data_IF_119825903499
#
_entry.id   IF_119825903499
#
_cell.length_a   1.000
_cell.length_b   1.000
_cell.length_c   1.000
_cell.angle_alpha   90.00
_cell.angle_beta   90.00
_cell.angle_gamma   90.00
#
_symmetry.space_group_name_H-M   'P 1'
#
loop_
_entity.id
_entity.type
_entity.pdbx_description
1 polymer ?
#
# COMPACT_ATOMS: atom_id res chain seq x y z
N UNK A 1 -61.61 11.12 -23.53
CA UNK A 1 -60.04 11.57 -24.59
C UNK A 1 -59.09 12.11 -23.58
N UNK A 2 -58.36 10.36 -23.44
CA UNK A 2 -56.98 10.33 -22.33
C UNK A 2 -56.17 10.59 -23.24
N UNK A 3 -55.19 11.67 -23.47
CA UNK A 3 -53.68 11.69 -24.15
C UNK A 3 -52.80 10.52 -23.48
N UNK A 4 -52.37 9.39 -23.79
CA UNK A 4 -51.58 8.73 -23.58
C UNK A 4 -50.35 9.35 -24.13
N UNK A 5 -49.73 10.44 -23.29
CA UNK A 5 -47.95 10.75 -23.90
C UNK A 5 -47.35 9.79 -23.78
N UNK A 6 -46.63 9.38 -25.01
CA UNK A 6 -45.72 7.96 -25.27
C UNK A 6 -44.15 8.19 -24.79
N UNK A 7 -43.51 8.16 -23.36
CA UNK A 7 -42.48 8.03 -23.37
C UNK A 7 -41.42 7.34 -24.04
N UNK A 8 -40.82 7.92 -24.50
CA UNK A 8 -39.84 7.34 -25.91
C UNK A 8 -38.87 7.46 -24.83
N UNK A 9 -37.96 6.16 -24.72
CA UNK A 9 -36.67 6.31 -23.94
C UNK A 9 -35.51 6.64 -24.72
N UNK A 10 -34.96 8.09 -23.98
CA UNK A 10 -33.86 8.31 -24.14
C UNK A 10 -32.62 7.20 -24.80
N UNK A 11 -32.00 7.28 -25.63
CA UNK A 11 -30.86 6.30 -26.11
C UNK A 11 -29.20 6.18 -25.17
N UNK A 12 -29.84 5.64 -23.55
CA UNK A 12 -28.15 5.72 -23.22
C UNK A 12 -27.22 4.78 -23.78
N UNK A 13 -26.73 5.20 -25.09
CA UNK A 13 -25.44 5.09 -25.76
C UNK A 13 -24.43 5.96 -25.59
N UNK A 14 -24.23 6.53 -24.59
CA UNK A 14 -22.68 7.14 -24.42
C UNK A 14 -21.79 5.67 -24.61
N UNK A 15 -21.24 5.65 -25.61
CA UNK A 15 -20.33 5.32 -26.41
C UNK A 15 -19.14 5.55 -25.33
N UNK A 16 -19.04 4.67 -24.19
CA UNK A 16 -17.57 4.81 -23.76
C UNK A 16 -16.53 5.26 -24.64
N UNK A 17 -16.37 6.63 -24.84
CA UNK A 17 -15.25 6.81 -25.51
C UNK A 17 -13.78 6.31 -24.96
N UNK A 18 -13.39 5.40 -25.42
CA UNK A 18 -12.05 4.66 -24.93
C UNK A 18 -11.09 5.24 -25.35
N UNK A 19 -10.49 5.98 -23.98
CA UNK A 19 -9.09 6.74 -23.59
C UNK A 19 -8.06 6.29 -24.34
N UNK A 20 -7.78 4.92 -25.25
CA UNK A 20 -7.22 4.45 -25.45
C UNK A 20 -7.03 5.03 -27.12
N UNK A 21 -8.39 4.41 -27.52
CA UNK A 21 -8.55 5.09 -29.01
C UNK A 21 -8.60 6.52 -29.21
N UNK A 22 -9.15 7.01 -28.66
CA UNK A 22 -8.66 8.83 -28.34
C UNK A 22 -7.25 9.02 -28.62
N UNK A 23 -6.39 8.52 -27.63
CA UNK A 23 -4.88 9.17 -27.53
C UNK A 23 -4.47 8.39 -29.09
N UNK A 24 -4.51 7.30 -29.48
CA UNK A 24 -3.83 6.53 -30.59
C UNK A 24 -4.68 7.72 -31.70
N UNK A 25 -5.62 8.34 -32.08
CA UNK A 25 -6.00 8.89 -33.06
C UNK A 25 -5.58 10.07 -33.17
N UNK A 26 -5.22 10.65 -31.89
CA UNK A 26 -4.65 11.97 -31.92
C UNK A 26 -3.63 12.05 -32.39
N UNK A 27 -2.42 10.62 -31.65
CA UNK A 27 -0.95 10.02 -32.05
C UNK A 27 -1.02 10.96 -33.81
N UNK A 28 -2.04 9.74 -34.31
CA UNK A 28 -2.07 9.50 -35.69
C UNK A 28 -1.83 10.72 -36.60
N UNK A 29 -2.57 11.80 -36.07
CA UNK A 29 -2.65 13.04 -36.86
C UNK A 29 -1.37 13.84 -36.88
N UNK A 30 -0.34 13.54 -36.16
CA UNK A 30 0.90 14.25 -36.38
C UNK A 30 1.68 13.46 -37.52
N UNK A 31 2.45 14.36 -38.15
CA UNK A 31 3.42 13.92 -39.41
C UNK A 31 4.56 13.60 -38.79
N UNK A 32 4.88 12.60 -39.42
CA UNK A 32 6.71 11.72 -38.60
C UNK A 32 7.92 13.31 -38.99
N UNK A 33 8.59 13.17 -38.40
CA UNK A 33 9.70 14.17 -38.63
C UNK A 33 10.67 13.86 -39.69
N UNK A 34 11.61 14.21 -40.74
CA UNK A 34 12.58 14.39 -41.38
C UNK A 34 13.84 14.41 -40.73
N UNK A 35 14.80 13.82 -40.38
CA UNK A 35 15.89 14.39 -40.14
C UNK A 35 16.37 15.77 -40.53
N UNK A 36 16.18 16.14 -41.38
CA UNK A 36 16.77 17.68 -41.28
C UNK A 36 15.58 18.26 -40.15
N UNK A 37 14.60 18.24 -40.25
CA UNK A 37 13.00 18.84 -39.36
C UNK A 37 13.75 18.61 -37.90
N UNK A 38 14.28 17.56 -37.64
CA UNK A 38 14.28 16.94 -36.00
C UNK A 38 15.69 18.38 -36.04
N UNK A 39 16.62 18.23 -37.12
CA UNK A 39 17.77 19.02 -36.48
C UNK A 39 17.40 20.31 -36.31
N UNK A 40 16.39 21.10 -37.29
CA UNK A 40 16.16 22.43 -36.75
C UNK A 40 15.22 22.69 -35.74
N UNK A 41 14.20 21.28 -35.54
CA UNK A 41 13.71 21.78 -33.89
C UNK A 41 14.35 22.02 -33.00
N UNK A 42 15.36 20.57 -32.72
CA UNK A 42 16.30 20.62 -32.02
C UNK A 42 17.33 21.79 -31.34
N UNK A 43 17.57 22.94 -32.42
CA UNK A 43 17.75 24.37 -32.29
C UNK A 43 17.43 25.12 -31.92
N UNK A 44 15.86 25.26 -32.26
CA UNK A 44 14.79 25.71 -31.74
C UNK A 44 14.60 25.74 -30.36
N UNK A 45 14.64 24.21 -29.93
CA UNK A 45 14.36 24.07 -28.46
C UNK A 45 15.60 24.21 -27.46
N UNK A 46 16.56 24.52 -28.03
CA UNK A 46 17.64 24.97 -27.30
C UNK A 46 17.50 26.35 -27.16
N UNK A 47 17.11 27.14 -28.42
CA UNK A 47 16.57 28.28 -27.83
C UNK A 47 15.45 28.98 -26.88
N UNK A 48 15.19 27.87 -26.09
CA UNK A 48 13.87 27.77 -25.54
C UNK A 48 12.31 27.63 -26.51
N UNK A 49 11.79 27.44 -27.20
CA UNK A 49 11.25 27.77 -28.42
C UNK A 49 10.44 26.29 -27.94
N UNK A 50 9.34 27.01 -27.26
CA UNK A 50 8.25 25.80 -26.59
C UNK A 50 7.26 25.51 -27.80
N UNK A 51 7.14 26.24 -28.49
CA UNK A 51 6.59 25.55 -29.96
C UNK A 51 7.36 24.30 -30.70
N UNK A 52 8.47 24.54 -30.64
CA UNK A 52 9.00 23.49 -31.24
C UNK A 52 8.91 22.24 -30.80
N UNK A 53 9.52 22.40 -29.30
CA UNK A 53 9.39 21.48 -28.20
C UNK A 53 7.94 20.82 -28.68
N UNK A 54 7.27 21.74 -28.46
CA UNK A 54 6.02 20.32 -27.94
C UNK A 54 5.45 19.85 -29.89
N UNK A 55 5.95 20.21 -30.79
CA UNK A 55 5.89 19.94 -31.89
C UNK A 55 7.05 18.67 -32.39
N UNK A 56 7.79 18.35 -31.76
CA UNK A 56 8.79 17.50 -31.56
C UNK A 56 8.70 16.36 -30.81
N UNK A 57 7.68 16.66 -29.61
CA UNK A 57 6.88 15.68 -28.97
C UNK A 57 5.82 15.50 -29.63
N UNK A 58 5.07 15.77 -30.16
CA UNK A 58 3.91 15.66 -30.67
C UNK A 58 4.03 14.31 -31.73
N UNK A 59 4.80 14.93 -32.68
CA UNK A 59 5.49 14.02 -34.03
C UNK A 59 6.23 12.48 -33.48
N UNK A 60 6.71 12.87 -32.29
CA UNK A 60 6.89 11.62 -31.74
C UNK A 60 6.44 10.10 -30.93
N UNK A 61 4.84 10.65 -30.72
CA UNK A 61 3.84 9.84 -29.73
C UNK A 61 3.77 8.47 -30.38
N UNK A 62 4.08 8.58 -31.54
CA UNK A 62 3.76 6.88 -32.37
C UNK A 62 5.10 5.92 -31.84
N UNK A 63 6.53 6.65 -31.70
CA UNK A 63 7.51 6.19 -31.10
C UNK A 63 7.16 5.20 -29.83
N UNK A 64 6.42 6.29 -28.85
CA UNK A 64 6.21 5.80 -27.30
C UNK A 64 5.49 4.84 -27.28
N UNK A 65 4.10 4.82 -28.22
CA UNK A 65 3.27 3.52 -28.42
C UNK A 65 3.89 2.41 -28.75
N UNK A 66 4.63 2.53 -29.91
CA UNK A 66 5.64 1.07 -30.25
C UNK A 66 6.23 0.61 -29.39
N UNK A 67 7.13 1.38 -28.05
CA UNK A 67 8.10 0.99 -27.44
C UNK A 67 7.12 0.56 -25.72
N UNK A 68 6.04 0.90 -25.98
CA UNK A 68 5.14 0.59 -24.97
C UNK A 68 4.38 -0.74 -24.85
N UNK A 69 3.69 -1.05 -26.25
CA UNK A 69 3.41 -2.39 -26.64
C UNK A 69 3.99 -3.28 -26.30
N UNK A 70 5.89 -3.73 -26.70
CA UNK A 70 6.61 -4.32 -25.59
C UNK A 70 6.44 -4.39 -24.69
N UNK A 71 5.86 -3.84 -23.66
CA UNK A 71 5.91 -4.48 -22.26
C UNK A 71 4.89 -4.59 -21.81
N UNK A 72 3.31 -4.33 -22.83
CA UNK A 72 2.25 -5.08 -22.42
C UNK A 72 1.87 -6.79 -22.10
N UNK A 73 2.45 -7.28 -22.68
CA UNK A 73 2.52 -9.09 -22.22
C UNK A 73 3.17 -9.10 -21.40
N UNK A 74 4.19 -8.58 -20.91
CA UNK A 74 4.75 -9.27 -19.94
C UNK A 74 4.43 -7.76 -18.60
N UNK A 75 3.48 -7.53 -18.58
CA UNK A 75 3.21 -6.84 -17.36
C UNK A 75 1.63 -6.64 -17.09
N UNK A 76 1.08 -7.28 -16.57
CA UNK A 76 -0.31 -7.37 -16.69
C UNK A 76 -1.14 -6.28 -15.23
N UNK A 77 -0.20 -5.93 -14.39
CA UNK A 77 -0.68 -4.59 -13.78
C UNK A 77 -0.71 -3.39 -13.60
N UNK A 78 -0.21 -2.89 -14.92
CA UNK A 78 -0.31 -1.39 -15.77
C UNK A 78 -0.97 -1.46 -17.13
N UNK A 79 -2.13 -0.86 -16.86
CA UNK A 79 -2.72 -0.86 -18.66
C UNK A 79 -1.88 -0.09 -19.78
N UNK A 80 -2.36 -0.83 -20.93
CA UNK A 80 -0.95 0.14 -21.75
C UNK A 80 -1.11 1.47 -22.32
N UNK A 81 -2.23 1.97 -21.77
CA UNK A 81 -2.47 3.42 -21.53
C UNK A 81 -1.35 4.17 -20.42
N UNK A 82 -1.58 3.68 -19.59
CA UNK A 82 -0.66 4.11 -18.43
C UNK A 82 0.88 4.03 -18.44
N UNK A 83 1.21 2.54 -19.61
CA UNK A 83 2.94 2.45 -19.61
C UNK A 83 3.15 3.89 -21.15
N UNK A 84 1.88 3.97 -21.76
CA UNK A 84 2.16 5.01 -22.61
C UNK A 84 2.37 6.63 -22.42
N UNK A 85 1.43 6.56 -20.75
CA UNK A 85 1.84 8.28 -19.98
C UNK A 85 3.14 7.74 -19.24
N UNK A 86 3.49 6.58 -18.61
CA UNK A 86 5.32 7.19 -18.29
C UNK A 86 6.22 6.92 -19.45
N UNK A 87 5.79 6.10 -20.95
CA UNK A 87 6.55 6.35 -21.36
C UNK A 87 7.24 7.77 -22.36
N UNK A 88 5.89 9.05 -22.12
CA UNK A 88 5.50 9.87 -22.50
C UNK A 88 6.59 11.00 -21.63
N UNK A 89 6.74 10.86 -20.63
CA UNK A 89 7.65 11.64 -19.63
C UNK A 89 9.10 11.23 -19.78
N UNK A 90 8.94 10.08 -20.38
CA UNK A 90 10.55 9.44 -21.18
C UNK A 90 10.80 10.30 -21.88
N UNK A 91 10.01 10.62 -22.96
CA UNK A 91 10.22 11.46 -24.59
C UNK A 91 10.24 12.89 -24.05
N UNK A 92 9.50 13.25 -23.20
CA UNK A 92 9.70 14.63 -22.87
C UNK A 92 11.58 14.76 -22.27
N UNK A 93 11.87 14.19 -21.46
CA UNK A 93 13.24 14.33 -21.07
C UNK A 93 14.40 14.50 -22.45
N UNK A 94 14.05 13.25 -23.22
CA UNK A 94 14.63 13.27 -24.43
C UNK A 94 14.55 14.04 -25.10
N UNK A 95 13.39 15.03 -25.50
CA UNK A 95 13.41 16.12 -26.10
C UNK A 95 14.58 17.36 -25.71
N UNK A 96 13.96 17.21 -23.98
CA UNK A 96 14.83 18.24 -23.46
C UNK A 96 16.57 18.34 -23.14
N UNK A 97 16.78 17.15 -23.35
CA UNK A 97 18.24 16.56 -23.16
C UNK A 97 19.10 15.92 -24.90
N UNK A 98 18.41 16.10 -25.66
CA UNK A 98 18.52 15.71 -27.27
C UNK A 98 19.91 16.68 -27.44
N UNK A 99 21.00 16.21 -27.71
CA UNK A 99 21.77 17.11 -28.35
C UNK A 99 22.39 16.91 -30.14
N UNK A 100 21.53 17.67 -30.77
CA UNK A 100 21.48 17.44 -32.31
C UNK A 100 22.95 17.75 -32.90
N UNK A 101 24.04 17.60 -32.45
CA UNK A 101 25.75 17.76 -32.36
C UNK A 101 26.25 16.59 -32.71
N UNK A 102 25.55 15.69 -31.95
CA UNK A 102 26.08 14.08 -32.30
C UNK A 102 26.04 13.23 -33.12
N UNK A 103 25.03 14.07 -34.14
CA UNK A 103 24.67 13.71 -35.57
C UNK A 103 24.17 12.00 -35.22
N UNK A 104 23.33 11.75 -34.47
CA UNK A 104 22.41 10.70 -34.00
C UNK A 104 21.03 10.76 -34.63
N UNK A 105 20.13 9.89 -35.06
CA UNK A 105 18.59 10.05 -34.51
C UNK A 105 17.70 10.50 -33.10
N UNK A 106 17.53 11.01 -33.41
CA UNK A 106 16.55 11.15 -32.27
C UNK A 106 15.57 10.03 -31.84
N UNK A 107 15.13 9.21 -32.79
CA UNK A 107 14.44 8.14 -32.34
C UNK A 107 15.31 6.93 -31.45
N UNK A 108 16.51 7.18 -32.09
CA UNK A 108 17.94 6.32 -31.82
C UNK A 108 17.67 6.58 -29.59
N UNK A 109 17.94 8.44 -29.64
CA UNK A 109 18.29 8.34 -28.33
C UNK A 109 17.15 8.49 -27.36
N UNK A 110 15.77 8.67 -27.59
CA UNK A 110 14.73 8.86 -27.26
C UNK A 110 14.15 7.19 -26.69
N UNK A 111 14.61 6.53 -27.44
CA UNK A 111 13.98 4.58 -27.45
C UNK A 111 14.73 4.47 -25.94
N UNK A 112 15.69 5.20 -25.66
CA UNK A 112 16.55 4.72 -24.40
C UNK A 112 15.94 5.22 -23.27
N UNK A 113 15.66 6.81 -23.69
CA UNK A 113 14.89 7.40 -22.17
C UNK A 113 13.08 6.89 -21.87
N UNK A 114 12.86 6.75 -23.26
CA UNK A 114 11.13 5.92 -23.33
C UNK A 114 11.28 4.68 -22.54
N UNK A 115 12.18 4.08 -22.58
CA UNK A 115 12.13 2.68 -22.11
C UNK A 115 12.55 2.87 -20.75
N UNK A 116 13.50 3.54 -20.11
CA UNK A 116 13.90 4.23 -18.73
C UNK A 116 12.85 4.55 -17.84
N UNK A 117 12.03 5.00 -18.27
CA UNK A 117 10.89 6.04 -18.39
C UNK A 117 9.89 5.17 -17.35
N UNK A 118 9.27 3.90 -18.67
CA UNK A 118 8.99 2.96 -18.81
C UNK A 118 8.65 1.68 -17.49
N UNK A 119 10.33 1.36 -17.44
CA UNK A 119 10.40 0.51 -16.63
C UNK A 119 10.62 0.83 -14.82
N UNK A 120 10.60 1.96 -15.48
CA UNK A 120 10.83 2.66 -13.84
C UNK A 120 9.48 2.89 -12.86
N UNK A 121 8.67 3.23 -14.47
CA UNK A 121 6.87 3.54 -13.97
C UNK A 121 6.67 1.85 -13.39
N UNK A 122 6.96 0.88 -13.97
CA UNK A 122 6.59 -0.36 -14.02
C UNK A 122 7.42 -0.95 -12.12
N UNK A 123 8.03 -0.30 -12.13
CA UNK A 123 9.13 -0.79 -11.07
C UNK A 123 7.92 0.19 -9.51
N UNK A 124 7.44 1.26 -9.99
CA UNK A 124 6.95 2.44 -8.76
C UNK A 124 5.44 1.82 -8.98
N UNK A 125 5.10 1.76 -9.58
CA UNK A 125 3.52 1.92 -10.05
C UNK A 125 2.59 0.24 -9.70
N UNK A 126 3.20 -0.38 -10.69
CA UNK A 126 2.40 -1.84 -10.98
C UNK A 126 2.34 -2.28 -10.15
N UNK A 127 2.92 -2.36 -8.77
CA UNK A 127 2.18 -3.04 -7.01
C UNK A 127 1.64 -2.36 -6.44
N UNK A 128 0.21 -3.17 -5.82
CA UNK A 128 -0.31 -2.52 -4.94
C UNK A 128 0.44 -1.67 -3.18
N UNK A 129 0.90 -2.71 -2.83
CA UNK A 129 2.00 -2.88 -2.14
C UNK A 129 3.40 -2.13 -2.80
N UNK A 130 4.05 -0.65 -2.81
CA UNK A 130 5.03 0.00 -3.30
C UNK A 130 6.13 -0.93 -2.30
N UNK A 131 7.12 -1.62 -3.73
CA UNK A 131 8.72 -2.09 -3.01
C UNK A 131 10.15 -0.88 -3.36
N UNK A 132 10.97 -1.50 -3.02
CA UNK A 132 12.13 -0.45 -3.34
C UNK A 132 12.55 -0.56 -4.62
N UNK A 133 12.88 -0.10 -5.21
CA UNK A 133 13.35 -0.58 -6.37
C UNK A 133 14.74 -1.46 -6.49
N UNK A 134 15.78 -1.44 -5.67
CA UNK A 134 16.78 -2.60 -5.30
C UNK A 134 15.94 -3.88 -4.81
N UNK A 135 14.89 -3.60 -4.41
CA UNK A 135 14.06 -5.07 -4.21
C UNK A 135 13.45 -5.93 -5.33
N UNK A 136 13.34 -4.84 -5.87
CA UNK A 136 12.55 -5.17 -7.20
C UNK A 136 13.52 -5.95 -7.93
N UNK A 137 15.22 -5.37 -8.44
CA UNK A 137 15.75 -5.99 -9.09
C UNK A 137 16.36 -7.33 -8.86
N UNK A 138 16.56 -7.28 -7.46
CA UNK A 138 17.01 -8.43 -6.31
C UNK A 138 16.41 -9.63 -6.64
N UNK A 139 14.53 -9.36 -6.50
CA UNK A 139 13.94 -10.10 -7.13
C UNK A 139 13.39 -10.56 -8.72
N UNK A 140 13.95 -10.28 -9.15
CA UNK A 140 13.95 -10.35 -10.79
C UNK A 140 15.26 -11.10 -10.80
N UNK A 141 16.56 -10.68 -10.40
CA UNK A 141 17.32 -11.51 -10.48
C UNK A 141 17.48 -12.81 -10.11
N UNK A 142 16.87 -12.55 -9.01
CA UNK A 142 16.79 -14.07 -8.25
C UNK A 142 15.69 -15.32 -8.82
N UNK A 143 14.51 -14.67 -9.34
CA UNK A 143 13.67 -15.19 -9.77
C UNK A 143 14.05 -15.86 -11.37
N UNK A 144 14.89 -15.18 -12.16
CA UNK A 144 15.64 -15.62 -13.43
C UNK A 144 16.75 -16.82 -12.79
N UNK A 145 17.40 -16.66 -11.81
CA UNK A 145 18.60 -17.65 -11.24
C UNK A 145 17.37 -18.64 -11.02
N UNK A 146 16.81 -18.89 -10.37
CA UNK A 146 15.66 -19.88 -10.08
C UNK A 146 14.87 -20.15 -11.07
N UNK A 147 14.62 -20.07 -12.11
CA UNK A 147 13.89 -20.47 -13.14
C UNK A 147 15.39 -21.46 -14.03
N UNK A 148 16.16 -20.84 -14.60
CA UNK A 148 17.51 -21.23 -14.94
C UNK A 148 18.18 -22.91 -14.20
N UNK A 149 18.38 -22.28 -12.27
CA UNK A 149 18.67 -23.64 -11.55
C UNK A 149 17.50 -24.81 -11.46
N UNK A 150 16.34 -24.55 -11.47
CA UNK A 150 15.22 -25.17 -11.94
C UNK A 150 15.03 -26.32 -13.08
N UNK A 151 15.64 -25.67 -14.11
CA UNK A 151 15.47 -26.37 -15.30
C UNK A 151 16.92 -27.45 -15.22
N UNK A 152 18.01 -27.25 -15.02
CA UNK A 152 19.07 -27.61 -14.33
C UNK A 152 19.25 -28.75 -13.50
N UNK A 153 18.47 -28.88 -12.77
CA UNK A 153 18.60 -29.66 -11.47
C UNK A 153 17.05 -30.50 -11.02
N UNK A 154 16.04 -30.22 -12.54
CA UNK A 154 14.80 -30.68 -12.65
C UNK A 154 13.98 -31.10 -11.33
N UNK A 155 14.29 -29.77 -9.88
CA UNK A 155 13.37 -29.75 -9.07
C UNK A 155 13.63 -28.21 -8.58
N UNK A 156 12.68 -28.25 -7.94
CA UNK A 156 12.48 -26.18 -7.30
C UNK A 156 13.89 -26.33 -6.33
N UNK A 157 14.67 -25.42 -6.70
CA UNK A 157 15.82 -24.83 -5.95
C UNK A 157 15.63 -24.48 -4.28
N UNK A 158 16.86 -24.82 -3.61
CA UNK A 158 16.58 -24.62 -2.14
C UNK A 158 16.98 -22.83 -1.76
N UNK A 159 16.69 -22.47 -0.90
CA UNK A 159 17.15 -21.00 -0.60
C UNK A 159 18.86 -21.05 -0.79
N UNK A 160 19.66 -21.93 0.03
CA UNK A 160 21.06 -21.80 -0.15
C UNK A 160 21.51 -21.80 -1.63
N UNK A 161 20.86 -23.33 -2.53
CA UNK A 161 21.57 -22.68 -3.86
C UNK A 161 20.73 -21.64 -4.71
N UNK A 162 20.06 -21.36 -4.48
CA UNK A 162 19.61 -19.56 -5.22
C UNK A 162 20.44 -18.93 -4.48
N UNK A 163 21.12 -18.66 -3.39
CA UNK A 163 21.56 -17.71 -2.55
C UNK A 163 22.83 -17.78 -3.54
N UNK A 164 23.84 -18.92 -3.53
CA UNK A 164 24.94 -19.20 -4.12
C UNK A 164 24.90 -18.71 -5.78
N UNK A 165 23.77 -18.78 -6.11
CA UNK A 165 23.90 -18.85 -7.62
C UNK A 165 23.66 -17.48 -8.07
N UNK A 166 22.89 -16.95 -7.23
CA UNK A 166 21.91 -15.46 -7.33
C UNK A 166 23.39 -14.54 -6.74
N UNK A 167 24.36 -15.27 -6.16
CA UNK A 167 25.32 -14.61 -5.40
C UNK A 167 24.78 -13.10 -4.20
N UNK A 168 23.90 -13.63 -3.49
CA UNK A 168 23.35 -12.69 -2.50
C UNK A 168 22.89 -13.51 -1.12
N UNK A 169 22.39 -13.03 0.12
CA UNK A 169 22.38 -13.77 1.19
C UNK A 169 21.67 -14.52 0.96
N UNK A 170 20.46 -15.30 1.86
CA UNK A 170 19.88 -16.49 2.39
C UNK A 170 18.97 -15.11 3.20
N UNK A 171 19.02 -14.55 3.61
CA UNK A 171 18.23 -13.91 3.95
C UNK A 171 17.93 -12.66 3.15
N UNK A 172 18.47 -12.83 1.57
CA UNK A 172 17.90 -11.40 0.36
C UNK A 172 16.91 -12.54 0.10
N UNK A 173 17.25 -13.51 -0.16
CA UNK A 173 16.20 -14.58 -0.89
C UNK A 173 14.95 -15.11 -0.04
N UNK A 174 15.08 -14.59 1.21
CA UNK A 174 13.66 -14.82 1.85
C UNK A 174 13.18 -13.65 1.83
N UNK A 175 13.52 -12.75 2.07
CA UNK A 175 13.13 -10.86 1.76
C UNK A 175 12.34 -11.29 0.50
N UNK A 176 13.03 -12.02 -0.80
CA UNK A 176 12.57 -11.56 -2.31
C UNK A 176 11.47 -12.05 -2.01
N UNK A 177 10.97 -13.66 -1.34
CA UNK A 177 10.52 -14.26 -1.96
C UNK A 177 8.91 -13.84 -0.73
N UNK A 178 9.69 -13.22 0.09
CA UNK A 178 8.33 -12.69 0.71
C UNK A 178 7.75 -11.50 0.15
N UNK A 179 8.50 -10.69 -0.59
CA UNK A 179 8.11 -9.77 -1.52
C UNK A 179 7.49 -10.05 -3.09
N UNK A 180 7.60 -10.97 -3.06
CA UNK A 180 6.86 -12.14 -4.22
C UNK A 180 5.42 -11.84 -4.30
N UNK A 181 4.89 -12.21 -2.62
CA UNK A 181 3.58 -12.64 -2.55
C UNK A 181 2.79 -11.48 -3.53
N UNK A 182 1.61 -12.34 -3.91
CA UNK A 182 0.63 -11.55 -4.43
C UNK A 182 -0.38 -11.05 -3.04
N UNK A 183 -1.11 -9.50 -3.32
CA UNK A 183 -1.89 -9.43 -2.67
C UNK A 183 -3.42 -9.81 -3.57
N UNK A 184 -4.14 -10.76 -2.41
CA UNK A 184 -5.56 -11.07 -3.23
C UNK A 184 -6.59 -10.41 -2.61
N UNK A 185 -7.82 -9.98 -3.48
CA UNK A 185 -9.04 -9.20 -3.34
C UNK A 185 -9.32 -9.80 -2.46
N UNK A 186 -9.99 -8.85 -1.17
CA UNK A 186 -10.98 -9.47 -0.30
C UNK A 186 -12.17 -9.85 -0.47
N UNK A 187 -12.71 -9.21 -1.84
CA UNK A 187 -13.98 -9.29 -2.75
C UNK A 187 -13.93 -10.63 -3.46
N UNK A 188 -13.11 -11.45 -4.15
CA UNK A 188 -13.20 -12.63 -4.37
C UNK A 188 -13.60 -13.55 -3.98
N UNK A 189 -15.03 -14.16 -4.89
CA UNK A 189 -15.57 -14.74 -4.32
C UNK A 189 -15.54 -16.61 -3.89
N UNK A 190 -15.98 -17.29 -2.80
CA UNK A 190 -15.67 -18.04 -2.08
C UNK A 190 -16.56 -18.77 -2.16
N UNK A 191 -16.06 -20.46 -2.56
CA UNK A 191 -17.67 -21.66 -2.72
C UNK A 191 -17.68 -21.70 -3.98
N UNK A 192 -18.69 -23.25 -4.39
CA UNK A 192 -19.66 -23.59 -5.56
C UNK A 192 -20.27 -22.30 -5.81
N UNK A 193 -20.99 -22.03 -4.60
CA UNK A 193 -22.10 -20.89 -4.73
C UNK A 193 -22.20 -19.22 -5.55
N UNK A 194 -20.40 -18.83 -4.50
CA UNK A 194 -20.03 -17.48 -4.91
C UNK A 194 -20.18 -16.35 -4.05
N UNK A 195 -21.54 -16.97 -3.10
CA UNK A 195 -22.60 -15.48 -2.39
C UNK A 195 -21.24 -15.43 -1.12
N UNK A 196 -20.49 -15.51 -1.09
CA UNK A 196 -19.58 -15.49 0.30
C UNK A 196 -18.61 -14.81 -0.70
N UNK A 197 -17.90 -13.85 -0.22
CA UNK A 197 -16.18 -13.74 -0.52
C UNK A 197 -15.06 -14.00 0.64
N UNK A 198 -14.13 -13.50 0.57
CA UNK A 198 -12.90 -13.79 1.33
C UNK A 198 -12.79 -12.81 2.20
N UNK A 199 -13.12 -11.87 1.95
CA UNK A 199 -13.25 -10.79 3.25
C UNK A 199 -14.16 -11.31 4.50
N UNK A 200 -15.42 -11.81 4.37
CA UNK A 200 -16.32 -12.62 5.13
C UNK A 200 -15.82 -13.75 6.26
N UNK A 201 -14.70 -14.48 5.37
CA UNK A 201 -13.71 -15.36 5.92
C UNK A 201 -12.78 -14.87 7.31
N UNK A 202 -12.32 -14.10 7.27
CA UNK A 202 -11.99 -13.27 7.79
C UNK A 202 -12.33 -12.63 9.32
N UNK A 203 -11.49 -13.30 10.64
CA UNK A 203 -12.25 -12.80 11.68
C UNK A 203 -11.83 -11.25 11.77
N UNK A 204 -12.92 -10.54 12.62
CA UNK A 204 -12.19 -8.97 13.10
C UNK A 204 -11.21 -9.33 14.24
N UNK A 205 -10.33 -8.73 14.28
CA UNK A 205 -8.87 -8.56 14.90
C UNK A 205 -9.64 -7.93 16.60
N UNK A 206 -11.19 -7.18 16.51
CA UNK A 206 -11.35 -6.76 17.63
C UNK A 206 -11.92 -7.76 19.06
N UNK A 207 -12.17 -7.37 19.99
CA UNK A 207 -12.80 -8.22 20.78
C UNK A 207 -14.61 -8.66 20.78
N UNK A 208 -14.56 -9.97 21.07
CA UNK A 208 -15.84 -10.43 20.46
C UNK A 208 -16.78 -10.03 21.37
N UNK A 209 -18.05 -9.88 21.23
CA UNK A 209 -19.17 -9.48 22.09
C UNK A 209 -19.28 -10.13 23.30
N UNK A 210 -18.86 -11.67 23.69
CA UNK A 210 -18.73 -12.74 24.65
C UNK A 210 -17.60 -11.02 25.56
N UNK A 211 -16.35 -10.75 25.21
CA UNK A 211 -15.30 -10.63 25.58
C UNK A 211 -15.79 -9.17 26.17
N UNK A 212 -16.27 -8.36 25.64
CA UNK A 212 -16.57 -6.94 25.76
C UNK A 212 -17.73 -6.71 26.70
N UNK A 213 -18.62 -8.00 26.68
CA UNK A 213 -19.70 -8.09 28.21
C UNK A 213 -18.95 -8.04 29.46
N UNK A 214 -18.08 -9.60 29.02
CA UNK A 214 -17.27 -9.95 29.84
C UNK A 214 -16.17 -8.79 30.93
N UNK A 215 -15.80 -8.19 30.07
CA UNK A 215 -14.81 -7.03 30.60
C UNK A 215 -15.45 -6.02 31.05
N UNK A 216 -16.97 -5.61 30.82
CA UNK A 216 -17.94 -4.88 31.62
C UNK A 216 -18.02 -5.41 32.55
N UNK A 217 -18.31 -6.32 32.77
CA UNK A 217 -19.21 -7.09 34.07
C UNK A 217 -17.65 -7.24 35.31
N UNK A 218 -16.50 -7.40 34.65
CA UNK A 218 -15.47 -7.43 35.61
C UNK A 218 -15.20 -5.77 36.01
N UNK A 219 -14.97 -4.80 34.86
CA UNK A 219 -15.09 -3.25 35.47
C UNK A 219 -16.05 -3.20 36.51
N UNK A 220 -17.65 -3.67 36.29
CA UNK A 220 -18.18 -3.52 37.34
C UNK A 220 -18.27 -3.90 38.85
N UNK A 221 -17.64 -4.82 38.77
CA UNK A 221 -17.70 -6.00 40.36
C UNK A 221 -16.10 -5.71 40.65
N UNK A 222 -15.39 -5.00 40.21
CA UNK A 222 -14.61 -4.17 40.77
C UNK A 222 -14.69 -3.13 41.61
N UNK A 223 -15.40 -2.17 40.67
CA UNK A 223 -16.16 -0.74 41.21
C UNK A 223 -16.98 -0.51 42.16
N UNK A 224 -17.97 -2.10 42.26
CA UNK A 224 -18.67 -2.56 43.56
C UNK A 224 -17.84 -2.82 44.57
N UNK A 225 -16.63 -3.46 44.29
CA UNK A 225 -15.89 -4.12 45.45
C UNK A 225 -15.35 -2.72 46.21
N UNK A 226 -14.84 -1.80 45.79
CA UNK A 226 -14.09 -0.67 45.66
C UNK A 226 -14.86 0.16 46.33
N UNK A 227 -16.29 0.36 46.09
CA UNK A 227 -16.96 1.12 46.65
C UNK A 227 -17.64 0.73 48.27
N UNK A 228 -17.57 -0.60 48.51
CA UNK A 228 -17.67 -1.09 49.74
C UNK A 228 -16.50 -0.99 50.61
N UNK A 229 -15.27 -0.71 50.11
CA UNK A 229 -14.18 -0.17 50.86
C UNK A 229 -14.77 1.15 52.04
N UNK A 230 -14.10 1.14 53.12
CA UNK A 230 -13.98 2.57 54.22
C UNK A 230 -13.77 3.54 52.82
N UNK A 231 -13.95 4.93 53.27
CA UNK A 231 -14.05 6.10 52.35
C UNK A 231 -12.87 6.16 52.34
N UNK A 232 -11.49 6.19 53.29
CA UNK A 232 -10.49 6.25 53.29
C UNK A 232 -9.45 5.46 51.91
N UNK A 233 -9.70 4.15 52.81
CA UNK A 233 -9.71 3.05 51.57
C UNK A 233 -9.67 3.10 49.90
N UNK A 234 -10.67 3.47 49.87
CA UNK A 234 -11.36 3.95 48.79
C UNK A 234 -10.80 4.62 47.88
N UNK A 235 -10.52 6.00 48.77
CA UNK A 235 -10.08 7.25 47.59
C UNK A 235 -8.28 6.69 47.56
N UNK A 236 -7.81 6.35 48.56
CA UNK A 236 -6.68 5.70 48.28
C UNK A 236 -6.43 4.83 46.94
N UNK A 237 -7.22 4.10 47.00
CA UNK A 237 -7.18 2.69 46.01
C UNK A 237 -8.04 3.64 44.33
N UNK A 238 -8.79 4.35 44.24
CA UNK A 238 -9.36 5.03 43.25
C UNK A 238 -7.86 5.92 42.80
N UNK A 239 -7.29 6.67 43.34
CA UNK A 239 -6.17 7.44 43.38
C UNK A 239 -5.29 6.60 42.43
N UNK A 240 -4.82 5.59 42.99
CA UNK A 240 -3.75 5.07 43.14
C UNK A 240 -3.63 4.32 42.05
N UNK A 241 -4.79 3.77 41.48
CA UNK A 241 -5.00 2.79 40.48
C UNK A 241 -6.19 3.49 39.11
N UNK A 242 -6.35 4.72 39.13
CA UNK A 242 -7.01 5.31 38.19
C UNK A 242 -8.95 4.58 37.62
N UNK A 243 -9.39 4.04 38.61
CA UNK A 243 -10.40 3.20 38.58
C UNK A 243 -11.39 4.10 37.97
N UNK A 244 -11.53 5.51 38.26
CA UNK A 244 -12.77 6.14 37.23
C UNK A 244 -12.35 6.91 36.19
N UNK A 245 -10.83 6.94 35.48
CA UNK A 245 -10.56 7.26 34.19
C UNK A 245 -9.42 8.17 34.71
N UNK A 246 -9.27 8.70 36.12
CA UNK A 246 -7.96 9.22 36.35
C UNK A 246 -6.63 8.66 36.10
N UNK A 247 -5.83 9.47 36.28
CA UNK A 247 -4.40 9.00 35.58
C UNK A 247 -4.04 8.47 37.11
N UNK A 248 -3.11 7.22 37.48
CA UNK A 248 -2.58 6.73 38.38
C UNK A 248 -1.81 7.56 39.26
N UNK A 249 -1.57 7.71 40.18
CA UNK A 249 -1.26 8.91 40.89
C UNK A 249 0.17 7.95 42.10
N UNK A 250 0.78 8.49 42.22
CA UNK A 250 2.40 7.72 43.16
C UNK A 250 1.77 8.01 44.50
N UNK A 251 2.84 7.07 45.35
CA UNK A 251 2.47 7.26 46.70
C UNK A 251 2.45 8.16 47.33
N UNK A 252 3.78 9.28 46.85
CA UNK A 252 3.95 10.20 46.84
C UNK A 252 3.04 12.07 47.21
N UNK A 253 2.92 11.63 45.92
CA UNK A 253 1.56 12.29 45.31
C UNK A 253 -0.08 12.47 46.05
N UNK A 254 -0.40 11.28 46.30
CA UNK A 254 -1.57 10.70 46.88
C UNK A 254 -1.18 11.56 48.94
N UNK A 255 0.42 11.02 48.78
CA UNK A 255 0.46 11.29 50.50
C UNK A 255 0.49 12.74 50.74
N UNK A 256 0.87 13.39 49.60
CA UNK A 256 0.43 15.27 49.54
C UNK A 256 -0.78 16.00 49.76
N UNK A 257 -1.72 15.26 48.87
CA UNK A 257 -2.82 15.21 48.73
C UNK A 257 -3.43 14.86 49.73
N UNK A 258 -3.76 13.91 50.68
CA UNK A 258 -4.10 13.44 51.82
C UNK A 258 -3.41 13.77 52.89
N UNK A 259 -2.64 14.83 52.80
CA UNK A 259 -1.43 15.05 54.19
C UNK A 259 -1.19 13.63 55.41
N UNK A 260 -0.83 12.58 54.30
CA UNK A 260 -0.09 11.64 55.06
C UNK A 260 1.05 11.11 54.73
N UNK A 261 1.61 10.08 55.21
CA UNK A 261 3.31 10.22 54.56
C UNK A 261 3.00 8.88 53.82
N UNK A 262 4.18 9.00 52.71
CA UNK A 262 3.76 7.85 52.03
C UNK A 262 3.72 6.57 52.24
N UNK A 263 4.44 5.93 53.43
CA UNK A 263 4.44 5.04 53.78
C UNK A 263 3.34 4.32 54.59
N UNK A 264 2.67 5.73 55.11
CA UNK A 264 1.28 5.36 55.41
C UNK A 264 0.22 5.67 54.02
N UNK A 265 0.52 5.84 53.32
CA UNK A 265 -0.13 5.66 52.14
C UNK A 265 -0.25 4.01 51.68
N UNK A 266 0.96 3.91 51.72
CA UNK A 266 1.40 2.11 51.50
C UNK A 266 0.57 1.16 52.37
N UNK A 267 0.43 1.33 53.62
CA UNK A 267 0.00 0.68 54.69
C UNK A 267 -1.74 0.47 54.38
N UNK A 268 -2.27 1.70 54.16
CA UNK A 268 -3.35 1.49 53.80
C UNK A 268 -4.31 0.88 52.58
N UNK A 269 -3.24 1.26 51.40
CA UNK A 269 -3.18 0.54 50.05
C UNK A 269 -3.05 -1.17 50.33
N UNK A 270 -1.85 -1.39 51.12
CA UNK A 270 -1.90 -3.11 51.45
C UNK A 270 -3.19 -3.72 52.38
N UNK A 271 -3.45 -3.00 53.15
CA UNK A 271 -4.63 -3.11 53.92
C UNK A 271 -6.20 -3.44 52.97
N UNK A 272 -6.58 -2.72 52.19
CA UNK A 272 -7.22 -1.88 51.39
C UNK A 272 -7.10 -3.18 50.15
N UNK A 273 -5.93 -3.64 49.69
CA UNK A 273 -6.03 -4.74 49.18
C UNK A 273 -6.28 -6.49 49.63
N UNK A 274 -6.14 -6.22 50.81
CA UNK A 274 -6.26 -7.31 51.48
C UNK A 274 -7.91 -7.47 51.44
N UNK A 275 -8.18 -6.49 52.09
CA UNK A 275 -10.20 -6.93 52.18
C UNK A 275 -10.46 -6.88 50.75
N UNK A 276 -10.10 -6.19 49.49
CA UNK A 276 -10.91 -6.80 48.28
C UNK A 276 -10.33 -8.00 48.04
N UNK A 277 -9.14 -8.83 48.21
CA UNK A 277 -9.26 -10.26 48.02
C UNK A 277 -10.25 -10.95 48.02
N UNK A 278 -10.42 -10.86 49.73
CA UNK A 278 -11.36 -11.49 50.28
C UNK A 278 -13.20 -11.17 49.87
N UNK A 279 -13.23 -10.29 49.02
CA UNK A 279 -14.53 -9.85 49.07
C UNK A 279 -15.40 -10.48 47.88
N UNK A 280 -16.66 -10.84 48.31
CA UNK A 280 -17.31 -11.69 47.40
C UNK A 280 -17.59 -11.62 45.98
N UNK A 281 -17.68 -9.95 45.51
CA UNK A 281 -17.84 -9.64 44.47
C UNK A 281 -16.83 -10.13 43.58
N UNK A 282 -15.76 -10.05 44.18
CA UNK A 282 -14.39 -10.44 42.99
C UNK A 282 -13.58 -11.91 42.68
N UNK A 283 -15.16 -13.12 43.90
CA UNK A 283 -14.79 -14.18 43.88
C UNK A 283 -14.87 -15.24 42.50
N UNK A 284 -15.71 -14.46 41.77
CA UNK A 284 -15.93 -15.11 40.17
C UNK A 284 -14.86 -14.37 39.25
N UNK A 285 -14.31 -13.61 39.40
CA UNK A 285 -12.96 -12.63 38.76
C UNK A 285 -11.89 -13.41 39.28
N UNK A 286 -11.84 -13.89 40.12
CA UNK A 286 -9.96 -14.05 40.66
C UNK A 286 -10.28 -15.54 40.30
N UNK A 287 -11.40 -16.65 40.00
CA UNK A 287 -10.83 -17.44 39.72
C UNK A 287 -11.22 -17.75 38.09
N UNK A 288 -11.16 -16.56 37.00
CA UNK A 288 -10.96 -16.49 35.58
C UNK A 288 -10.19 -16.18 35.31
N UNK A 289 -9.23 -15.89 35.97
CA UNK A 289 -7.90 -14.79 35.71
C UNK A 289 -6.73 -16.01 36.41
#
# INVERSE_FOLDING_TARGET
MTGEESYRPVPQEREELDPLALFLDQAGRWRLLRPTEELALARRIERGDQAAKERMINSNLRLVVSVARKYGPANQELGLLDLIQEGMLGLIRAVEKFDWRRRNRFSTYATWWIRQAIERGIASKARQVRLPVNVIQRHRRIARVGEDLARRLDRDPTDQELAQAARVSVAHVREARAAARSVASLDRPVGEDGENTLGDLIPSPGPGPDDVVDDRLRRAAVRRAVHRLPERDRVIVRLRYGIDGDAPRSLKEIGDLLRLTPERVRQIEAAALARLKTARELAGVLEAA
#
